data_IF_320785303440
#
_entry.id   IF_320785303440
#
_cell.length_a   1.000
_cell.length_b   1.000
_cell.length_c   1.000
_cell.angle_alpha   90.00
_cell.angle_beta   90.00
_cell.angle_gamma   90.00
#
_symmetry.space_group_name_H-M   'P 1'
#
loop_
_entity.id
_entity.type
_entity.pdbx_description
1 polymer ?
#
# COMPACT_ATOMS: atom_id res chain seq x y z
N UNK A 1 15.15 11.32 4.81
CA UNK A 1 14.82 10.03 3.60
C UNK A 1 14.03 10.58 2.05
N UNK A 2 14.37 10.56 1.37
CA UNK A 2 13.97 10.79 0.30
C UNK A 2 12.60 10.09 0.21
N UNK A 3 11.51 11.09 -1.26
CA UNK A 3 10.16 10.05 -1.21
C UNK A 3 10.49 9.03 -2.20
N UNK A 4 11.73 8.95 -3.48
CA UNK A 4 11.50 7.59 -4.11
C UNK A 4 12.46 6.72 -3.62
N UNK A 5 12.99 6.93 -2.04
CA UNK A 5 13.41 5.67 -1.22
C UNK A 5 12.87 5.61 -0.69
N UNK A 6 11.77 6.41 -0.24
CA UNK A 6 10.26 5.49 0.73
C UNK A 6 9.50 4.85 -0.38
N UNK A 7 8.90 5.39 -1.33
CA UNK A 7 8.44 4.20 -2.65
C UNK A 7 9.07 3.24 -3.03
N UNK A 8 10.00 3.40 -2.98
CA UNK A 8 10.98 1.70 -3.28
C UNK A 8 10.83 0.60 -1.90
N UNK A 9 10.75 1.39 -0.83
CA UNK A 9 10.96 0.28 0.39
C UNK A 9 9.72 -0.08 0.37
N UNK A 10 8.53 0.68 0.04
CA UNK A 10 7.15 0.15 -0.19
C UNK A 10 6.85 -0.97 -1.46
N UNK A 11 7.47 -0.77 -2.47
CA UNK A 11 7.28 -1.31 -3.69
C UNK A 11 7.82 -3.06 -3.43
N UNK A 12 9.44 -2.97 -2.69
CA UNK A 12 9.60 -3.88 -2.63
C UNK A 12 9.49 -4.93 -1.12
N UNK A 13 9.14 -4.41 -0.54
CA UNK A 13 8.05 -4.85 0.89
C UNK A 13 6.89 -5.14 0.22
N UNK A 14 6.04 -4.77 -0.42
CA UNK A 14 5.24 -5.13 -0.65
C UNK A 14 5.13 -6.78 -1.82
N UNK A 15 6.21 -6.43 -2.60
CA UNK A 15 6.36 -7.72 -3.67
C UNK A 15 6.84 -8.27 -2.89
N UNK A 16 7.66 -8.26 -2.42
CA UNK A 16 8.54 -9.80 -1.21
C UNK A 16 7.18 -10.15 -0.44
N UNK A 17 6.07 -9.87 -0.10
CA UNK A 17 5.14 -10.37 0.69
C UNK A 17 3.50 -10.66 -0.24
N UNK A 18 4.04 -11.17 -1.83
CA UNK A 18 2.94 -11.59 -2.12
C UNK A 18 2.10 -10.53 -3.13
N UNK A 19 2.30 -9.29 -3.24
CA UNK A 19 1.81 -8.31 -4.20
C UNK A 19 2.68 -8.27 -5.47
N UNK A 20 2.08 -7.21 -6.29
CA UNK A 20 2.39 -7.01 -7.18
C UNK A 20 2.31 -5.53 -7.45
N UNK A 21 3.18 -4.49 -8.10
CA UNK A 21 2.98 -3.17 -7.80
C UNK A 21 2.23 -3.07 -9.46
N UNK A 22 1.35 -2.38 -9.58
CA UNK A 22 0.10 -2.51 -11.11
C UNK A 22 0.28 -1.73 -11.39
N UNK A 23 0.60 0.04 -10.82
CA UNK A 23 0.41 1.26 -11.37
C UNK A 23 1.66 1.97 -10.19
N UNK A 24 1.76 3.06 -10.50
CA UNK A 24 2.48 4.38 -9.67
C UNK A 24 2.32 5.33 -10.46
N UNK A 25 1.47 6.32 -9.74
CA UNK A 25 1.58 7.67 -9.94
C UNK A 25 1.48 8.81 -8.74
N UNK A 26 2.94 9.85 -9.55
CA UNK A 26 3.41 10.64 -8.46
C UNK A 26 2.68 12.22 -9.25
N UNK A 27 2.23 12.84 -8.44
CA UNK A 27 1.85 13.96 -8.35
C UNK A 27 2.88 15.10 -7.62
N UNK A 28 3.61 15.98 -8.11
CA UNK A 28 4.96 17.04 -7.26
C UNK A 28 4.43 18.31 -7.95
N UNK A 29 4.38 19.35 -7.11
CA UNK A 29 4.85 20.81 -7.40
C UNK A 29 6.32 20.83 -7.48
N UNK A 30 7.17 21.71 -8.41
CA UNK A 30 8.63 21.57 -8.24
C UNK A 30 9.25 22.17 -6.60
N UNK A 31 8.06 23.08 -6.32
CA UNK A 31 8.20 23.83 -4.52
C UNK A 31 7.94 23.43 -3.74
N UNK A 32 7.15 22.27 -3.59
CA UNK A 32 5.71 21.93 -2.96
C UNK A 32 5.69 20.78 -2.89
N UNK A 33 3.98 20.02 -2.64
CA UNK A 33 3.62 18.66 -1.85
C UNK A 33 3.80 17.74 -2.95
N UNK A 34 4.09 17.03 -2.24
CA UNK A 34 3.85 15.62 -3.71
C UNK A 34 3.05 14.95 -2.82
N UNK A 35 2.51 13.60 -3.68
CA UNK A 35 1.80 12.56 -3.50
C UNK A 35 2.46 11.79 -4.70
N UNK A 36 2.12 10.00 -4.08
CA UNK A 36 2.69 8.93 -4.91
C UNK A 36 1.52 8.29 -4.78
N UNK A 37 0.92 7.73 -5.26
CA UNK A 37 -0.35 6.57 -4.98
C UNK A 37 0.20 5.33 -5.93
N UNK A 38 0.45 4.17 -4.85
CA UNK A 38 0.94 2.89 -4.84
C UNK A 38 -0.24 1.88 -5.42
N UNK A 39 -0.59 1.48 -6.76
CA UNK A 39 -1.45 0.21 -6.77
C UNK A 39 -1.06 -1.09 -6.40
N UNK A 40 -1.27 -2.00 -5.22
CA UNK A 40 -0.76 -3.12 -5.64
C UNK A 40 -1.93 -4.50 -5.40
N UNK A 41 -1.54 -5.28 -6.50
CA UNK A 41 -2.63 -6.07 -6.67
C UNK A 41 -2.13 -7.87 -5.94
N UNK A 42 -2.83 -8.55 -5.48
CA UNK A 42 -2.24 -9.88 -4.76
C UNK A 42 -1.60 -10.65 -6.09
N UNK A 43 -0.45 -11.43 -6.38
CA UNK A 43 -0.55 -12.55 -7.08
C UNK A 43 -0.81 -13.63 -7.34
N UNK A 44 -1.35 -14.02 -5.90
CA UNK A 44 -2.16 -15.25 -5.92
C UNK A 44 -3.72 -15.15 -7.28
N UNK A 45 -4.35 -13.47 -6.69
CA UNK A 45 -5.67 -13.17 -7.84
C UNK A 45 -5.25 -13.26 -9.30
N UNK A 46 -6.16 -13.38 -10.28
CA UNK A 46 -6.32 -12.61 -11.87
C UNK A 46 -6.20 -11.51 -11.49
N UNK A 47 -5.20 -10.40 -12.82
CA UNK A 47 -5.08 -9.39 -12.99
C UNK A 47 -6.65 -8.52 -13.27
N UNK A 48 -6.58 -7.44 -12.86
CA UNK A 48 -8.31 -6.30 -13.22
C UNK A 48 -8.33 -5.03 -12.87
N UNK A 49 -9.09 -4.61 -12.82
CA UNK A 49 -9.71 -3.32 -12.07
C UNK A 49 -10.19 -3.45 -11.12
N UNK A 50 -10.25 -4.64 -10.42
CA UNK A 50 -11.15 -5.26 -9.65
C UNK A 50 -10.51 -6.35 -8.54
N UNK A 51 -9.61 -6.20 -9.12
CA UNK A 51 -8.52 -7.08 -8.27
C UNK A 51 -8.15 -7.29 -7.00
N UNK A 52 -8.06 -8.20 -6.42
CA UNK A 52 -7.42 -8.11 -4.59
C UNK A 52 -6.74 -7.28 -4.69
N UNK A 53 -6.54 -6.45 -3.62
CA UNK A 53 -5.07 -5.56 -3.61
C UNK A 53 -5.66 -4.57 -2.87
N UNK A 54 -4.27 -3.79 -2.38
CA UNK A 54 -4.18 -2.29 -1.53
C UNK A 54 -3.87 -1.40 -2.67
N UNK A 55 -4.30 0.04 -2.43
CA UNK A 55 -4.28 1.00 -2.70
C UNK A 55 -3.38 1.87 -1.94
N UNK A 56 -2.26 2.55 -1.72
CA UNK A 56 -1.48 3.38 -0.38
C UNK A 56 -0.95 4.59 -1.05
N UNK A 57 -1.50 5.83 -0.79
CA UNK A 57 -1.09 6.44 -0.81
C UNK A 57 -0.20 7.48 -0.39
N UNK A 58 1.19 7.81 -0.44
CA UNK A 58 2.13 8.64 0.54
C UNK A 58 2.13 10.05 -0.08
N UNK A 59 2.06 10.94 0.84
CA UNK A 59 2.22 12.27 0.77
C UNK A 59 3.36 13.04 1.78
N UNK A 60 3.76 14.11 0.88
CA UNK A 60 4.89 15.06 1.80
C UNK A 60 4.81 16.32 1.23
N UNK A 61 4.69 17.36 2.38
CA UNK A 61 4.62 18.65 2.08
C UNK A 61 5.90 19.11 1.33
N UNK A 62 7.20 18.78 1.34
CA UNK A 62 8.10 19.16 0.59
C UNK A 62 8.58 18.55 -0.39
N UNK A 63 9.42 19.34 -1.08
CA UNK A 63 9.76 18.11 -2.34
C UNK A 63 10.93 17.09 -2.11
N UNK A 64 11.83 17.86 -2.00
CA UNK A 64 13.18 16.87 -1.45
C UNK A 64 13.01 16.14 -0.12
N UNK A 65 11.60 15.93 -0.06
CA UNK A 65 11.96 15.35 1.55
C UNK A 65 10.78 14.75 2.68
N UNK A 66 10.99 13.87 3.05
CA UNK A 66 9.93 12.43 3.91
C UNK A 66 10.04 13.53 5.02
N UNK A 67 9.73 14.39 5.55
CA UNK A 67 9.65 14.78 7.01
C UNK A 67 8.72 16.22 7.66
N UNK A 68 7.09 15.82 8.21
CA UNK A 68 6.70 14.30 8.16
C UNK A 68 6.05 14.10 6.56
N UNK A 69 5.91 12.71 6.48
CA UNK A 69 5.13 12.11 5.53
C UNK A 69 4.14 11.59 6.20
N UNK A 70 2.67 11.12 5.21
CA UNK A 70 1.73 10.36 5.31
C UNK A 70 1.39 9.70 4.65
N UNK A 71 1.60 8.10 5.53
CA UNK A 71 0.83 7.07 4.24
C UNK A 71 -0.79 6.97 5.21
N UNK A 72 -1.45 6.88 4.10
CA UNK A 72 -2.56 6.27 3.83
C UNK A 72 -3.33 5.04 3.25
N UNK A 73 -3.93 4.65 3.48
CA UNK A 73 -4.50 3.64 2.51
C UNK A 73 -5.97 3.86 1.58
N UNK A 74 -6.08 4.05 0.45
CA UNK A 74 -7.14 4.08 -0.19
C UNK A 74 -8.62 3.43 -0.74
N UNK A 75 -7.71 1.87 -1.30
CA UNK A 75 -8.78 0.66 -0.92
C UNK A 75 -8.31 -0.16 -0.47
N UNK A 76 -8.80 -1.01 -0.25
CA UNK A 76 -8.15 -2.78 0.22
C UNK A 76 -9.51 -3.56 -0.11
N UNK A 77 -9.27 -4.19 -1.02
CA UNK A 77 -10.18 -5.18 -1.76
C UNK A 77 -9.71 -6.64 -1.52
N UNK A 78 -10.19 -7.49 -1.18
CA UNK A 78 -9.79 -9.16 -0.78
C UNK A 78 -10.61 -9.72 -1.68
N UNK A 79 -10.12 -11.50 -1.58
CA UNK A 79 -10.34 -12.62 -2.37
C UNK A 79 -11.83 -12.46 -1.99
N UNK A 80 -12.89 -12.82 -2.90
CA UNK A 80 -14.46 -13.38 -2.37
C UNK A 80 -14.78 -11.92 -1.54
N UNK A 81 -14.55 -10.91 -1.62
CA UNK A 81 -15.19 -9.86 -1.28
C UNK A 81 -16.72 -9.79 -1.36
N UNK A 82 -17.27 -10.10 -2.78
CA UNK A 82 -18.48 -10.07 -2.93
C UNK A 82 -19.12 -11.62 -3.26
N UNK A 83 -18.66 -12.68 -2.38
CA UNK A 83 -19.04 -13.64 -2.39
C UNK A 83 -19.95 -13.82 -1.27
N UNK A 84 -21.50 -14.61 -1.36
CA UNK A 84 -22.36 -14.70 -0.40
C UNK A 84 -22.10 -15.52 0.39
N UNK A 85 -20.89 -16.49 0.03
CA UNK A 85 -20.57 -17.37 1.39
C UNK A 85 -19.55 -16.42 2.58
N UNK A 86 -19.84 -16.55 3.57
CA UNK A 86 -19.15 -15.73 4.55
C UNK A 86 -18.20 -16.09 4.84
N UNK A 87 -18.26 -17.89 4.98
CA UNK A 87 -16.76 -18.45 5.36
C UNK A 87 -15.95 -18.22 3.99
N UNK A 88 -16.29 -17.69 3.08
CA UNK A 88 -15.05 -17.63 1.92
C UNK A 88 -14.78 -16.35 1.76
N UNK A 89 -15.74 -15.74 2.29
CA UNK A 89 -15.69 -13.44 2.53
C UNK A 89 -14.44 -13.67 3.66
N UNK A 90 -14.86 -14.56 5.02
CA UNK A 90 -13.80 -14.10 6.03
C UNK A 90 -12.39 -14.82 5.75
N UNK A 91 -12.07 -15.73 4.72
CA UNK A 91 -10.93 -16.08 4.28
C UNK A 91 -9.86 -14.92 3.41
N UNK A 92 -11.01 -14.54 2.50
CA UNK A 92 -10.29 -13.62 1.85
C UNK A 92 -9.89 -12.81 2.64
N UNK A 93 -10.78 -12.14 3.09
CA UNK A 93 -10.11 -10.38 3.92
C UNK A 93 -8.71 -11.13 4.76
N UNK A 94 -8.90 -12.36 5.72
CA UNK A 94 -7.84 -12.69 6.01
C UNK A 94 -6.38 -12.97 5.53
N UNK A 95 -6.17 -13.36 4.06
CA UNK A 95 -5.34 -13.49 3.01
C UNK A 95 -4.90 -12.11 2.86
N UNK A 96 -5.51 -11.21 2.78
CA UNK A 96 -5.21 -10.01 2.39
C UNK A 96 -4.53 -9.21 3.76
N UNK A 97 -5.12 -9.15 4.94
CA UNK A 97 -4.56 -8.83 6.09
C UNK A 97 -3.24 -9.13 6.50
N UNK A 98 -3.23 -10.43 6.25
CA UNK A 98 -1.98 -11.46 6.44
C UNK A 98 -0.62 -10.51 6.00
N UNK A 99 -0.98 -10.78 4.24
CA UNK A 99 -0.46 -10.54 3.23
C UNK A 99 0.67 -8.81 3.40
N UNK A 100 -0.56 -7.58 3.49
CA UNK A 100 -0.70 -6.64 4.16
C UNK A 100 0.55 -6.04 5.39
N UNK A 101 0.11 -6.73 6.41
CA UNK A 101 0.68 -6.72 7.99
C UNK A 101 1.99 -7.07 7.51
N UNK A 102 2.66 -8.25 7.12
CA UNK A 102 3.99 -8.68 6.46
C UNK A 102 4.87 -7.90 5.88
N UNK A 103 4.27 -7.24 4.86
CA UNK A 103 4.42 -6.10 3.89
C UNK A 103 5.26 -4.87 4.81
N UNK A 104 3.81 -4.28 5.64
CA UNK A 104 4.33 -3.27 6.46
C UNK A 104 5.37 -3.46 7.57
N UNK A 105 5.30 -4.66 8.31
CA UNK A 105 6.45 -4.75 8.55
C UNK A 105 7.81 -4.94 8.09
N UNK A 106 8.06 -5.63 6.90
CA UNK A 106 9.54 -5.32 6.03
C UNK A 106 9.64 -4.38 6.04
N UNK A 107 8.61 -3.02 5.50
CA UNK A 107 9.24 -1.50 5.34
C UNK A 107 9.45 -0.81 7.07
N UNK A 108 8.64 -1.44 7.59
CA UNK A 108 9.09 -0.78 9.32
C UNK A 108 10.65 -1.36 9.54
N UNK A 109 10.97 -2.64 9.19
CA UNK A 109 12.31 -3.32 9.73
C UNK A 109 13.53 -1.80 8.52
N UNK A 110 13.05 -1.95 7.16
CA UNK A 110 13.54 -1.29 6.07
C UNK A 110 14.43 0.27 7.10
N UNK A 111 13.22 0.96 7.13
CA UNK A 111 13.04 2.11 7.34
C UNK A 111 13.56 2.47 8.59
N UNK A 112 14.22 1.67 9.63
CA UNK A 112 14.45 2.03 10.73
C UNK A 112 13.16 2.91 11.93
N UNK A 113 11.91 1.88 11.76
CA UNK A 113 10.66 2.79 12.94
C UNK A 113 10.67 4.34 12.99
N UNK A 114 10.30 4.67 12.20
CA UNK A 114 9.11 5.79 12.84
C UNK A 114 8.35 6.33 11.42
N UNK A 115 7.27 5.18 10.93
CA UNK A 115 6.37 5.51 9.90
C UNK A 115 5.01 5.24 10.83
N UNK A 116 4.25 6.50 10.90
CA UNK A 116 2.90 6.55 11.57
C UNK A 116 1.85 4.90 10.84
N UNK A 117 1.11 4.57 11.67
CA UNK A 117 0.02 3.66 11.16
C UNK A 117 -0.50 4.02 10.55
N UNK A 118 -0.58 3.19 9.79
CA UNK A 118 -1.95 3.71 7.73
C UNK A 118 -2.64 3.59 8.15
N UNK A 119 -3.22 5.05 8.49
CA UNK A 119 -4.68 5.38 8.25
C UNK A 119 -5.31 4.73 7.42
N UNK A 120 -5.76 4.03 8.06
CA UNK A 120 -6.98 3.19 7.80
C UNK A 120 -8.65 3.83 7.12
N UNK A 121 -8.67 3.83 6.06
CA UNK A 121 -10.03 4.53 5.78
C UNK A 121 -10.94 3.50 6.19
N UNK A 122 -11.57 3.56 7.02
CA UNK A 122 -12.90 2.62 7.27
C UNK A 122 -14.03 2.24 6.45
N UNK A 123 -14.63 1.44 5.59
CA UNK A 123 -15.24 1.52 4.99
C UNK A 123 -16.92 2.00 4.91
#
# INVERSE_FOLDING_TARGET
>A
MSPEALEQAYIESYEQSGFRLESKDTYSLPEGPWTTVLVFQLKSAPEGPNAPGTTLIISGSQASGCQPCELSRQTFRWPDADNPDKAAFERGWHVLVEADTAALAKVRQRLGVSLSAVKMSTP
#
